data_IF_410549741917
#
_entry.id   IF_410549741917
#
_cell.length_a   1.000
_cell.length_b   1.000
_cell.length_c   1.000
_cell.angle_alpha   90.00
_cell.angle_beta   90.00
_cell.angle_gamma   90.00
#
_symmetry.space_group_name_H-M   'P 1'
#
loop_
_entity.id
_entity.type
_entity.pdbx_description
1 polymer ?
#
# COMPACT_ATOMS: atom_id res chain seq x y z
N UNK A 1 -9.54 -30.78 -26.83
CA UNK A 1 -9.35 -30.37 -25.03
C UNK A 1 -8.95 -28.77 -24.95
N UNK A 2 -10.07 -27.52 -24.96
CA UNK A 2 -9.65 -26.33 -25.43
C UNK A 2 -11.11 -25.66 -25.19
N UNK A 3 -11.62 -25.42 -24.27
CA UNK A 3 -12.26 -24.10 -24.95
C UNK A 3 -12.36 -23.36 -23.15
N UNK A 4 -11.31 -22.28 -23.18
CA UNK A 4 -12.08 -20.81 -22.77
C UNK A 4 -13.48 -20.68 -22.23
N UNK A 5 -13.59 -21.21 -21.13
CA UNK A 5 -14.74 -20.79 -20.67
C UNK A 5 -14.59 -19.42 -20.19
N UNK A 6 -14.69 -18.50 -20.80
CA UNK A 6 -15.31 -17.27 -20.86
C UNK A 6 -15.84 -17.04 -19.64
N UNK A 7 -15.72 -16.26 -18.64
CA UNK A 7 -16.26 -15.52 -17.52
C UNK A 7 -17.30 -14.79 -17.85
N UNK A 8 -18.16 -15.07 -18.56
CA UNK A 8 -19.34 -14.43 -18.57
C UNK A 8 -19.85 -13.40 -17.14
N UNK A 9 -19.54 -12.05 -17.30
CA UNK A 9 -19.57 -11.43 -16.26
C UNK A 9 -21.13 -11.69 -15.50
N UNK A 10 -20.99 -12.03 -14.39
CA UNK A 10 -22.21 -12.10 -13.68
C UNK A 10 -23.31 -11.18 -13.00
N UNK A 11 -22.89 -9.81 -13.52
CA UNK A 11 -23.87 -8.98 -13.68
C UNK A 11 -24.57 -7.99 -14.69
N UNK A 12 -25.71 -7.12 -14.72
CA UNK A 12 -26.28 -6.58 -15.94
C UNK A 12 -25.21 -5.08 -16.42
N UNK A 13 -25.55 -5.15 -18.03
CA UNK A 13 -24.85 -4.23 -18.40
C UNK A 13 -24.83 -2.98 -17.60
N UNK A 14 -26.27 -2.51 -17.14
CA UNK A 14 -26.85 -1.29 -16.47
C UNK A 14 -25.49 -1.06 -15.48
N UNK A 15 -25.34 -2.33 -14.60
CA UNK A 15 -24.42 -2.06 -13.01
C UNK A 15 -22.59 -2.16 -13.96
N UNK A 16 -22.48 -2.93 -15.10
CA UNK A 16 -21.56 -2.37 -15.49
C UNK A 16 -20.77 -1.19 -15.61
N UNK A 17 -21.55 -0.28 -16.59
CA UNK A 17 -21.73 1.07 -16.84
C UNK A 17 -21.52 1.81 -15.79
N UNK A 18 -22.08 1.51 -14.61
CA UNK A 18 -22.32 2.30 -13.15
C UNK A 18 -20.76 2.03 -12.58
N UNK A 19 -20.58 0.70 -12.98
CA UNK A 19 -19.06 0.89 -12.01
C UNK A 19 -17.86 1.47 -12.71
N UNK A 20 -17.64 1.33 -13.76
CA UNK A 20 -17.02 2.22 -14.94
C UNK A 20 -17.05 3.35 -14.80
N UNK A 21 -18.25 4.10 -14.00
CA UNK A 21 -18.32 5.92 -14.23
C UNK A 21 -17.63 5.72 -12.38
N UNK A 22 -17.97 5.37 -11.93
CA UNK A 22 -17.49 5.32 -10.51
C UNK A 22 -16.02 4.83 -10.52
N UNK A 23 -15.32 4.35 -10.70
CA UNK A 23 -13.90 3.74 -11.15
C UNK A 23 -13.23 5.03 -11.93
N UNK A 24 -13.84 5.14 -13.06
CA UNK A 24 -13.31 6.85 -13.46
C UNK A 24 -13.53 8.02 -12.81
N UNK A 25 -14.35 8.30 -12.11
CA UNK A 25 -14.34 9.32 -10.89
C UNK A 25 -13.28 8.98 -10.30
N UNK A 26 -13.31 8.09 -9.30
CA UNK A 26 -12.17 7.57 -8.72
C UNK A 26 -10.76 7.53 -8.97
N UNK A 27 -10.80 7.77 -10.74
CA UNK A 27 -9.52 7.80 -10.84
C UNK A 27 -9.09 9.74 -10.77
N UNK A 28 -10.02 9.93 -11.64
CA UNK A 28 -10.25 11.46 -11.88
C UNK A 28 -9.63 12.34 -10.15
N UNK A 29 -10.62 12.02 -9.74
CA UNK A 29 -10.36 12.81 -8.05
C UNK A 29 -8.87 12.13 -8.07
N UNK A 30 -8.27 11.52 -7.99
CA UNK A 30 -6.92 11.23 -7.31
C UNK A 30 -5.65 11.74 -7.94
N UNK A 31 -6.46 11.89 -9.46
CA UNK A 31 -5.26 12.33 -10.19
C UNK A 31 -5.24 13.84 -10.04
N UNK A 32 -6.34 14.36 -9.64
CA UNK A 32 -6.05 15.84 -9.43
C UNK A 32 -6.12 16.39 -8.36
N UNK A 33 -6.05 15.51 -7.28
CA UNK A 33 -5.68 15.53 -5.77
C UNK A 33 -3.78 15.85 -5.81
N UNK A 34 -3.15 14.46 -6.76
CA UNK A 34 -1.79 14.55 -6.96
C UNK A 34 -1.49 16.19 -7.71
N UNK A 35 -2.27 16.40 -8.76
CA UNK A 35 -2.05 17.89 -9.49
C UNK A 35 -2.01 18.84 -8.15
N UNK A 36 -2.69 18.62 -7.59
CA UNK A 36 -2.71 19.74 -6.13
C UNK A 36 -1.79 19.78 -5.55
N UNK A 37 -1.38 18.54 -5.28
CA UNK A 37 -0.28 18.42 -4.22
C UNK A 37 1.26 18.89 -4.92
N UNK A 38 1.43 18.67 -6.13
CA UNK A 38 2.39 18.95 -7.00
C UNK A 38 2.86 20.83 -6.62
N UNK A 39 1.55 20.80 -7.37
CA UNK A 39 1.08 22.10 -7.01
C UNK A 39 1.71 23.43 -5.65
N UNK A 40 1.09 22.65 -5.31
CA UNK A 40 1.31 22.99 -3.33
C UNK A 40 2.74 23.24 -3.26
N UNK A 41 3.45 21.99 -3.65
CA UNK A 41 4.90 21.83 -3.53
C UNK A 41 5.97 22.68 -4.44
N UNK A 42 5.29 22.95 -5.67
CA UNK A 42 5.91 23.33 -6.60
C UNK A 42 7.44 23.97 -6.13
N UNK A 43 7.17 24.49 -5.12
CA UNK A 43 8.96 25.27 -5.30
C UNK A 43 9.82 24.20 -4.28
N UNK A 44 9.30 23.01 -3.67
CA UNK A 44 10.34 22.51 -3.10
C UNK A 44 11.11 21.53 -4.53
N UNK A 45 9.71 21.36 -5.56
CA UNK A 45 10.49 20.72 -6.46
C UNK A 45 11.43 21.04 -7.41
N UNK A 46 10.85 22.51 -7.79
CA UNK A 46 11.74 22.89 -8.57
C UNK A 46 13.58 23.08 -7.48
N UNK A 47 13.10 23.40 -6.70
CA UNK A 47 14.85 22.92 -5.88
C UNK A 47 15.64 22.35 -6.26
N UNK A 48 14.84 20.78 -6.42
CA UNK A 48 15.18 19.32 -6.49
C UNK A 48 15.86 19.41 -7.89
N UNK A 49 15.22 19.93 -8.98
CA UNK A 49 15.20 20.01 -10.22
C UNK A 49 16.76 21.12 -10.81
N UNK A 50 16.97 21.97 -9.83
CA UNK A 50 18.32 22.84 -9.61
C UNK A 50 19.37 21.82 -9.62
N UNK A 51 18.92 20.75 -8.33
CA UNK A 51 20.36 19.82 -8.07
C UNK A 51 20.33 18.73 -8.87
N UNK A 52 19.48 18.39 -9.57
CA UNK A 52 18.83 17.34 -10.20
C UNK A 52 20.13 18.12 -11.88
N UNK A 53 20.52 18.93 -12.26
CA UNK A 53 20.93 19.91 -13.26
C UNK A 53 22.19 19.54 -12.85
N UNK A 54 23.24 19.81 -11.56
CA UNK A 54 24.00 19.55 -11.17
C UNK A 54 24.75 18.58 -11.25
N UNK A 55 23.96 17.47 -10.28
CA UNK A 55 24.42 16.17 -9.84
C UNK A 55 23.86 14.97 -10.67
N UNK A 56 23.15 15.44 -11.66
CA UNK A 56 22.35 13.95 -12.98
C UNK A 56 21.31 12.88 -12.35
N UNK A 57 22.08 12.92 -10.79
CA UNK A 57 21.65 11.67 -9.99
C UNK A 57 21.45 11.95 -8.38
N UNK A 58 20.34 12.10 -7.27
CA UNK A 58 20.63 12.04 -5.85
C UNK A 58 20.33 11.31 -5.46
N UNK A 59 20.86 11.05 -4.03
CA UNK A 59 20.61 10.07 -3.36
C UNK A 59 19.63 10.18 -2.11
N UNK A 60 19.33 9.01 -1.49
CA UNK A 60 18.10 9.29 -0.65
C UNK A 60 18.06 10.36 0.45
N UNK A 61 19.55 10.58 1.49
CA UNK A 61 19.53 11.58 2.05
C UNK A 61 19.44 13.01 1.52
N UNK A 62 19.77 13.09 0.42
CA UNK A 62 20.04 14.53 -0.58
C UNK A 62 18.43 14.91 -0.09
N UNK A 63 17.71 13.75 -0.98
CA UNK A 63 16.10 14.31 -1.12
C UNK A 63 15.70 14.29 -0.21
N UNK A 64 15.56 13.54 0.97
CA UNK A 64 15.20 14.16 2.56
C UNK A 64 15.69 15.34 2.83
N UNK A 65 16.79 15.92 2.77
CA UNK A 65 17.40 17.39 3.04
C UNK A 65 16.37 18.38 1.96
N UNK A 66 15.99 18.04 0.75
CA UNK A 66 15.18 19.07 0.05
C UNK A 66 13.75 18.93 0.41
N UNK A 67 13.51 17.74 0.51
CA UNK A 67 12.15 17.79 0.90
C UNK A 67 11.75 18.07 2.80
N UNK A 68 12.61 18.42 3.46
CA UNK A 68 12.08 19.13 4.83
C UNK A 68 10.74 20.13 4.92
N UNK A 69 11.10 20.81 3.86
CA UNK A 69 9.81 21.87 3.54
C UNK A 69 8.51 21.33 2.72
N UNK A 70 8.55 20.13 2.74
CA UNK A 70 7.13 19.94 2.23
C UNK A 70 5.90 19.95 2.76
N UNK A 71 4.64 20.24 2.05
CA UNK A 71 3.17 20.73 2.85
C UNK A 71 2.57 19.07 2.97
N UNK A 72 2.93 18.59 4.14
CA UNK A 72 1.58 17.63 4.22
C UNK A 72 0.50 17.88 3.87
N UNK A 73 0.04 16.65 3.04
CA UNK A 73 -1.45 16.96 2.51
C UNK A 73 -2.64 16.28 3.39
N UNK A 74 -3.70 16.81 4.05
CA UNK A 74 -4.42 16.31 4.83
C UNK A 74 -4.73 14.64 4.36
N UNK A 75 -4.97 14.15 4.97
CA UNK A 75 -5.03 12.36 5.07
C UNK A 75 -6.52 12.30 4.46
N UNK A 76 -7.00 11.51 3.89
CA UNK A 76 -8.42 11.17 3.48
C UNK A 76 -9.07 10.68 4.97
N UNK A 77 -10.24 10.67 5.17
CA UNK A 77 -10.92 10.38 6.20
C UNK A 77 -10.91 8.64 5.97
N UNK A 78 -11.08 7.67 7.32
CA UNK A 78 -11.15 6.99 7.29
C UNK A 78 -12.51 6.29 6.39
N UNK A 79 -11.95 4.64 5.72
CA UNK A 79 -13.13 4.23 4.96
C UNK A 79 -14.56 3.63 5.62
N UNK A 80 -15.65 4.47 5.82
CA UNK A 80 -16.57 3.52 6.63
C UNK A 80 -17.39 2.45 6.32
N UNK A 81 -17.36 2.40 4.91
CA UNK A 81 -18.38 1.55 3.71
C UNK A 81 -20.05 2.16 3.35
N UNK A 82 -19.69 3.67 4.56
CA UNK A 82 -21.03 3.61 4.10
C UNK A 82 -21.05 5.36 4.29
N UNK A 83 -22.05 6.30 3.91
CA UNK A 83 -22.13 7.77 4.57
C UNK A 83 -22.70 7.73 5.99
N UNK A 84 -23.46 6.85 6.35
CA UNK A 84 -24.52 7.04 7.46
C UNK A 84 -23.30 6.20 8.65
N UNK A 85 -22.32 5.70 8.26
CA UNK A 85 -21.38 4.45 9.45
C UNK A 85 -20.37 5.71 10.05
N UNK A 86 -20.72 6.04 11.33
CA UNK A 86 -19.79 7.21 12.11
C UNK A 86 -19.12 6.21 12.73
N UNK A 87 -17.55 6.14 12.83
CA UNK A 87 -16.99 5.46 14.36
C UNK A 87 -17.41 6.23 15.25
N UNK A 88 -17.26 4.95 16.63
CA UNK A 88 -17.34 5.47 17.87
C UNK A 88 -15.65 5.98 18.91
N UNK A 89 -16.42 7.41 19.17
CA UNK A 89 -15.19 7.91 19.73
C UNK A 89 -14.82 7.49 21.13
N UNK A 90 -15.61 6.53 21.21
CA UNK A 90 -15.24 5.43 22.78
C UNK A 90 -13.84 4.37 22.53
N UNK A 91 -13.16 4.72 23.84
CA UNK A 91 -11.74 4.02 23.15
C UNK A 91 -12.29 2.23 23.51
N UNK A 92 -11.33 1.47 22.79
CA UNK A 92 -11.38 0.03 23.20
C UNK A 92 -11.62 -0.01 24.43
N UNK A 93 -12.47 -1.28 25.27
CA UNK A 93 -12.66 -1.47 26.30
C UNK A 93 -11.76 -2.21 26.18
N UNK A 94 -10.90 -1.68 27.70
CA UNK A 94 -9.39 -2.19 28.40
C UNK A 94 -9.65 -3.45 28.65
N UNK A 95 -8.72 -4.02 27.71
CA UNK A 95 -9.17 -5.93 27.61
C UNK A 95 -7.81 -5.58 28.87
N UNK A 96 -8.25 -6.59 29.67
CA UNK A 96 -6.98 -7.42 30.82
C UNK A 96 -5.87 -7.72 29.89
N UNK A 97 -4.74 -6.89 29.85
CA UNK A 97 -3.72 -7.04 30.10
C UNK A 97 -3.49 -8.77 29.81
N UNK A 98 -3.20 -9.55 28.56
CA UNK A 98 -2.99 -10.95 28.40
C UNK A 98 -1.82 -10.80 29.31
N UNK A 99 -1.66 -11.63 30.40
CA UNK A 99 -0.59 -11.81 31.15
C UNK A 99 0.15 -12.41 30.29
N UNK A 100 1.26 -12.18 29.44
CA UNK A 100 2.32 -13.14 28.74
C UNK A 100 2.95 -13.79 30.27
N UNK A 101 2.21 -14.96 30.29
CA UNK A 101 2.61 -15.66 30.81
C UNK A 101 4.28 -16.24 30.29
N UNK A 102 4.83 -15.66 31.51
CA UNK A 102 6.74 -15.62 31.60
C UNK A 102 7.52 -16.37 30.44
N UNK A 103 8.47 -15.92 29.68
CA UNK A 103 9.27 -16.04 28.59
C UNK A 103 9.56 -17.21 28.76
N UNK A 104 8.94 -18.40 28.15
CA UNK A 104 9.20 -19.80 27.91
C UNK A 104 10.82 -19.94 27.00
N UNK A 105 11.85 -19.90 28.35
CA UNK A 105 13.09 -20.21 28.04
C UNK A 105 13.45 -20.58 27.18
N UNK A 106 14.47 -19.82 26.04
CA UNK A 106 14.78 -20.35 25.16
C UNK A 106 15.40 -21.49 24.99
N UNK A 107 15.14 -22.73 24.78
CA UNK A 107 15.75 -23.90 24.50
C UNK A 107 16.06 -23.66 22.82
N UNK A 108 17.68 -23.09 23.22
CA UNK A 108 18.67 -23.70 22.00
C UNK A 108 18.85 -25.18 22.40
N UNK A 109 18.51 -25.47 21.01
CA UNK A 109 18.90 -26.68 20.41
C UNK A 109 17.31 -27.65 19.27
N UNK A 110 17.12 -27.43 18.49
CA UNK A 110 16.33 -28.29 17.41
C UNK A 110 17.01 -27.99 16.19
N UNK A 111 17.74 -28.83 15.88
CA UNK A 111 18.24 -28.91 13.96
C UNK A 111 17.59 -28.71 13.46
N UNK A 112 17.67 -27.14 12.33
CA UNK A 112 17.41 -26.98 11.00
C UNK A 112 17.30 -28.51 10.48
N UNK A 113 16.18 -28.84 10.38
CA UNK A 113 15.29 -30.10 8.97
C UNK A 113 16.08 -29.17 7.90
N UNK A 114 17.16 -30.07 7.07
CA UNK A 114 18.01 -29.90 5.75
C UNK A 114 17.05 -30.06 4.76
N UNK A 115 16.51 -29.29 3.91
CA UNK A 115 16.03 -29.39 2.72
C UNK A 115 16.20 -30.37 1.88
N UNK A 116 15.77 -31.49 1.69
CA UNK A 116 15.94 -32.56 0.46
C UNK A 116 16.02 -32.15 -0.75
N UNK A 117 16.84 -31.83 -1.27
CA UNK A 117 17.18 -31.78 -2.63
C UNK A 117 17.32 -32.85 -3.53
N UNK A 118 15.98 -32.80 -4.50
CA UNK A 118 15.72 -34.46 -5.20
C UNK A 118 16.66 -34.40 -6.29
N UNK A 119 17.83 -35.27 -6.04
CA UNK A 119 18.51 -35.95 -7.12
C UNK A 119 18.51 -36.97 -8.16
N UNK A 120 17.94 -36.48 -9.16
CA UNK A 120 17.60 -37.98 -10.37
C UNK A 120 18.24 -39.11 -9.98
N UNK A 121 17.65 -40.41 -9.37
CA UNK A 121 18.72 -41.58 -9.82
C UNK A 121 18.70 -41.74 -11.25
N UNK A 122 19.52 -41.99 -11.97
CA UNK A 122 20.40 -42.75 -13.28
C UNK A 122 20.16 -44.21 -12.58
N UNK A 123 19.45 -45.54 -13.43
CA UNK A 123 20.14 -46.90 -13.18
C UNK A 123 19.54 -47.54 -14.65
N UNK A 124 20.62 -48.03 -15.07
CA UNK A 124 20.96 -49.46 -15.79
C UNK A 124 20.73 -48.89 -17.38
#
# INVERSE_FOLDING_TARGET
MGREYGHQRDYSESVAATIDTEIRKLIENAHQEAFDILVANRETLDAMVVVLLEKETLNKEEIAEIFANVIDWPGRPKWTGSLTRIPSELPPVATRERVISAPVEDETDKPKRARRVKKATDSE
#
